data_IF_700521875497
#
_entry.id   IF_700521875497
#
_cell.length_a   1.000
_cell.length_b   1.000
_cell.length_c   1.000
_cell.angle_alpha   90.00
_cell.angle_beta   90.00
_cell.angle_gamma   90.00
#
_symmetry.space_group_name_H-M   'P 1'
#
loop_
_entity.id
_entity.type
_entity.pdbx_description
1 polymer ?
#
# COMPACT_ATOMS: atom_id res chain seq x y z
N UNK A 1 -11.50 42.52 -31.53
CA UNK A 1 -13.31 42.21 -31.19
C UNK A 1 -13.10 42.19 -29.71
N UNK A 2 -13.45 43.62 -29.17
CA UNK A 2 -13.91 43.71 -27.60
C UNK A 2 -14.47 43.26 -27.17
N UNK A 3 -14.71 42.05 -26.07
CA UNK A 3 -15.72 41.27 -25.22
C UNK A 3 -15.81 42.57 -24.10
N UNK A 4 -17.28 42.78 -24.03
CA UNK A 4 -17.60 43.60 -23.36
C UNK A 4 -18.40 42.94 -22.04
N UNK A 5 -17.89 42.92 -20.38
CA UNK A 5 -18.12 42.47 -19.20
C UNK A 5 -19.75 43.51 -18.99
N UNK A 6 -20.38 42.47 -19.10
CA UNK A 6 -22.06 42.97 -18.03
C UNK A 6 -21.76 42.81 -16.74
N UNK A 7 -22.97 44.07 -16.15
CA UNK A 7 -22.36 44.18 -14.78
C UNK A 7 -23.36 42.92 -13.93
N UNK A 8 -23.08 42.23 -12.76
CA UNK A 8 -23.85 41.58 -11.68
C UNK A 8 -24.53 41.66 -10.69
N UNK A 9 -26.17 41.88 -11.01
CA UNK A 9 -26.88 41.89 -10.29
C UNK A 9 -27.33 41.09 -9.17
N UNK A 10 -27.45 42.17 -7.95
CA UNK A 10 -27.41 41.51 -6.43
C UNK A 10 -29.08 41.14 -6.34
N UNK A 11 -28.74 39.57 -6.15
CA UNK A 11 -30.50 39.00 -6.88
C UNK A 11 -30.10 38.02 -5.34
N UNK A 12 -30.47 37.58 -4.07
CA UNK A 12 -30.62 36.42 -3.18
C UNK A 12 -30.96 35.33 -3.84
N UNK A 13 -29.86 34.98 -4.00
CA UNK A 13 -30.07 32.96 -4.19
C UNK A 13 -29.88 32.29 -2.86
N UNK A 14 -31.13 31.97 -2.59
CA UNK A 14 -31.21 30.53 -1.71
C UNK A 14 -30.59 29.60 -2.54
N UNK A 15 -29.42 29.30 -1.65
CA UNK A 15 -28.60 27.99 -1.91
C UNK A 15 -29.71 26.95 -1.71
N UNK A 16 -30.30 26.03 -3.19
CA UNK A 16 -30.97 25.45 -3.03
C UNK A 16 -30.48 23.96 -2.21
N UNK A 17 -28.89 23.44 -2.48
CA UNK A 17 -28.58 22.46 -1.15
C UNK A 17 -28.11 22.86 0.04
N UNK A 18 -28.50 24.28 0.58
CA UNK A 18 -28.88 24.16 1.82
C UNK A 18 -29.36 23.79 2.62
N UNK A 19 -30.50 23.19 2.07
CA UNK A 19 -31.84 22.43 3.08
C UNK A 19 -31.53 20.73 3.17
N UNK A 20 -30.30 20.61 2.09
CA UNK A 20 -29.92 18.75 1.59
C UNK A 20 -28.82 18.67 2.83
N UNK A 21 -27.70 20.06 3.03
CA UNK A 21 -27.02 19.71 3.99
C UNK A 21 -27.45 19.64 5.66
N UNK A 22 -28.57 20.38 5.87
CA UNK A 22 -28.93 19.94 7.42
C UNK A 22 -29.91 18.36 7.71
N UNK A 23 -30.00 17.77 6.26
CA UNK A 23 -30.81 16.64 6.78
C UNK A 23 -29.97 15.53 6.98
N UNK A 24 -28.69 15.54 6.52
CA UNK A 24 -28.02 14.47 6.44
C UNK A 24 -26.79 14.74 7.87
N UNK A 25 -27.10 14.45 8.87
CA UNK A 25 -26.06 14.43 10.32
C UNK A 25 -27.50 13.16 11.10
N UNK A 26 -26.84 12.31 11.32
CA UNK A 26 -27.63 11.14 12.29
C UNK A 26 -27.89 9.45 10.96
N UNK A 27 -27.45 8.83 11.00
CA UNK A 27 -26.66 7.70 11.69
C UNK A 27 -25.63 7.67 10.87
N UNK A 28 -24.10 7.81 11.60
CA UNK A 28 -23.20 6.65 11.46
C UNK A 28 -23.42 5.50 11.82
N UNK A 29 -23.48 5.04 10.86
CA UNK A 29 -23.25 3.13 11.35
C UNK A 29 -21.90 2.68 11.79
N UNK A 30 -21.41 3.17 13.08
CA UNK A 30 -20.61 2.38 13.27
C UNK A 30 -21.27 1.16 14.10
N UNK A 31 -20.29 -0.08 14.07
CA UNK A 31 -19.07 -0.14 13.33
C UNK A 31 -19.02 -0.42 11.77
N UNK A 32 -17.78 0.48 11.21
CA UNK A 32 -17.95 0.26 9.77
C UNK A 32 -17.47 -1.22 9.48
N UNK A 33 -17.91 -1.98 8.20
CA UNK A 33 -18.24 -3.03 7.91
C UNK A 33 -16.47 -3.35 7.44
N UNK A 34 -16.14 -4.63 8.31
CA UNK A 34 -15.34 -5.22 7.84
C UNK A 34 -14.38 -5.30 6.69
N UNK A 35 -12.61 -6.34 6.08
CA UNK A 35 -12.44 -6.15 4.84
C UNK A 35 -11.70 -7.60 5.34
N UNK A 36 -11.68 -8.48 5.22
CA UNK A 36 -11.26 -10.02 5.56
C UNK A 36 -9.76 -9.54 4.83
N UNK A 37 -8.33 -9.91 5.10
CA UNK A 37 -6.98 -10.20 4.20
C UNK A 37 -6.86 -11.45 4.28
N UNK A 38 -7.31 -12.43 3.16
CA UNK A 38 -7.32 -13.97 3.53
C UNK A 38 -6.02 -14.67 3.12
N UNK A 39 -4.61 -13.63 2.06
CA UNK A 39 -3.85 -14.12 2.14
C UNK A 39 -2.80 -12.74 1.70
N UNK A 40 -1.74 -13.74 2.05
CA UNK A 40 -0.14 -12.20 1.81
C UNK A 40 0.71 -13.09 0.75
N UNK A 41 1.32 -11.96 0.02
CA UNK A 41 2.64 -12.17 -0.32
C UNK A 41 3.06 -10.99 -0.65
N UNK A 42 4.92 -11.25 -0.12
CA UNK A 42 5.69 -10.41 -0.26
C UNK A 42 7.42 -10.59 -0.27
N UNK A 43 7.56 -9.73 -1.30
CA UNK A 43 9.66 -9.57 -1.99
C UNK A 43 9.98 -7.73 -1.04
N UNK A 44 10.74 -8.28 -0.31
CA UNK A 44 11.61 -7.11 0.21
C UNK A 44 12.65 -7.33 0.35
N UNK A 45 13.53 -6.65 1.19
CA UNK A 45 15.03 -6.98 1.37
C UNK A 45 15.15 -7.40 1.79
N UNK A 46 14.06 -8.21 3.06
CA UNK A 46 14.41 -8.65 4.43
C UNK A 46 14.44 -10.65 3.86
N UNK A 47 14.12 -10.74 2.45
CA UNK A 47 13.57 -11.85 1.65
C UNK A 47 11.90 -11.91 1.19
N UNK A 48 11.46 -13.02 0.85
CA UNK A 48 10.20 -13.28 0.43
C UNK A 48 9.26 -13.94 1.73
N UNK A 49 8.31 -13.14 1.91
CA UNK A 49 7.02 -14.10 2.37
C UNK A 49 7.53 -13.42 3.71
N UNK A 50 6.27 -13.53 4.68
CA UNK A 50 5.84 -12.84 5.76
C UNK A 50 7.04 -13.67 6.97
N UNK A 51 7.04 -14.54 7.07
CA UNK A 51 8.16 -15.84 7.77
C UNK A 51 9.57 -15.01 7.34
N UNK A 52 10.58 -14.38 6.66
CA UNK A 52 11.23 -13.82 6.31
C UNK A 52 11.56 -12.43 7.44
N UNK A 53 10.42 -11.68 6.53
CA UNK A 53 9.99 -10.19 7.30
C UNK A 53 9.97 -10.22 8.28
N UNK A 54 9.79 -10.84 9.52
CA UNK A 54 9.62 -11.11 10.35
C UNK A 54 10.46 -11.47 11.43
N UNK A 55 11.13 -12.60 10.89
CA UNK A 55 12.50 -12.75 11.55
C UNK A 55 13.72 -11.80 11.30
N UNK A 56 13.30 -11.12 10.43
CA UNK A 56 14.46 -9.52 9.84
C UNK A 56 13.94 -8.61 11.28
N UNK A 57 12.84 -8.24 11.17
CA UNK A 57 12.36 -7.72 12.62
C UNK A 57 12.50 -7.70 13.32
N UNK A 58 12.94 -8.97 13.96
CA UNK A 58 13.15 -9.34 15.62
C UNK A 58 14.48 -9.60 15.69
N UNK A 59 15.45 -9.56 14.51
CA UNK A 59 17.15 -9.72 14.71
C UNK A 59 17.65 -8.41 15.23
N UNK A 60 18.46 -8.72 16.15
CA UNK A 60 19.18 -7.74 17.09
C UNK A 60 19.56 -6.26 15.84
N UNK A 61 19.30 -5.45 15.98
CA UNK A 61 20.09 -4.49 14.90
C UNK A 61 21.46 -4.25 16.27
N UNK A 62 22.39 -4.61 15.22
CA UNK A 62 23.98 -4.99 15.92
C UNK A 62 24.23 -2.99 15.44
N UNK A 63 23.38 -2.34 15.07
CA UNK A 63 23.68 -1.24 14.79
C UNK A 63 24.53 -1.16 13.80
N UNK A 64 24.61 -2.27 13.05
CA UNK A 64 24.96 -2.62 11.37
C UNK A 64 23.18 -2.42 10.86
N UNK A 65 23.77 -2.04 9.71
CA UNK A 65 22.63 -1.87 8.44
C UNK A 65 22.20 -3.60 8.40
N UNK A 66 21.54 -4.29 8.03
CA UNK A 66 21.01 -5.36 7.48
C UNK A 66 22.32 -5.71 6.31
N UNK A 67 22.90 -6.75 6.65
CA UNK A 67 23.37 -7.28 5.99
C UNK A 67 24.32 -6.65 4.50
N UNK A 68 25.39 -6.11 4.06
CA UNK A 68 26.14 -5.57 2.93
C UNK A 68 24.83 -6.29 1.54
N UNK A 69 24.57 -5.56 0.83
CA UNK A 69 23.49 -5.66 -0.46
C UNK A 69 24.69 -6.35 -1.39
N UNK A 70 23.75 -7.98 -1.08
CA UNK A 70 24.59 -8.71 -2.32
C UNK A 70 24.21 -8.19 -3.64
N UNK A 71 25.79 -7.66 -4.43
CA UNK A 71 25.62 -7.81 -5.74
C UNK A 71 24.95 -8.33 -6.73
N UNK A 72 24.60 -9.35 -6.99
CA UNK A 72 23.77 -10.37 -7.43
C UNK A 72 22.19 -9.88 -7.07
N UNK A 73 21.67 -9.22 -5.96
CA UNK A 73 20.11 -9.14 -5.81
C UNK A 73 20.04 -7.61 -6.51
N UNK A 74 21.27 -7.02 -7.06
CA UNK A 74 21.38 -5.70 -7.57
C UNK A 74 20.38 -5.57 -8.83
N UNK A 75 19.21 -4.80 -9.52
CA UNK A 75 18.46 -5.23 -10.56
C UNK A 75 19.33 -4.51 -10.84
N UNK A 76 19.07 -4.99 -12.47
CA UNK A 76 20.47 -4.84 -13.27
C UNK A 76 19.86 -3.44 -14.25
N UNK A 77 20.86 -2.95 -14.21
CA UNK A 77 20.72 -0.93 -14.99
C UNK A 77 20.42 -0.89 -16.24
N UNK A 78 18.90 -0.64 -17.03
CA UNK A 78 19.25 0.14 -17.79
C UNK A 78 19.98 1.27 -18.63
N UNK A 79 20.75 0.35 -19.80
CA UNK A 79 22.21 1.10 -20.26
C UNK A 79 23.08 0.92 -19.44
N UNK A 80 23.93 2.03 -19.28
CA UNK A 80 24.83 2.63 -18.63
C UNK A 80 25.24 3.41 -17.78
N UNK A 81 23.74 3.75 -17.01
CA UNK A 81 23.71 4.15 -15.80
C UNK A 81 24.50 3.91 -14.73
N UNK A 82 25.05 4.27 -13.66
CA UNK A 82 25.32 3.62 -12.77
C UNK A 82 24.47 3.85 -11.18
N UNK A 83 24.17 3.54 -10.22
CA UNK A 83 23.78 3.67 -9.11
C UNK A 83 24.35 5.03 -8.29
N UNK A 84 23.79 5.69 -7.51
CA UNK A 84 24.90 6.97 -7.21
C UNK A 84 25.31 6.44 -5.99
N UNK A 85 26.43 6.86 -5.13
CA UNK A 85 26.79 6.52 -3.84
C UNK A 85 26.04 6.58 -2.62
N UNK A 86 24.47 5.93 -2.95
CA UNK A 86 23.48 5.77 -2.05
C UNK A 86 24.06 4.34 -1.60
N UNK A 87 23.24 3.92 -0.22
CA UNK A 87 22.73 2.82 0.27
C UNK A 87 21.25 2.31 -0.19
N UNK A 88 21.64 1.24 -0.96
CA UNK A 88 20.57 0.66 -1.38
C UNK A 88 20.04 -0.95 -1.24
N UNK A 89 18.51 -1.04 -0.86
CA UNK A 89 18.20 -2.49 -0.21
C UNK A 89 17.63 -3.09 -1.68
N UNK A 90 17.85 -4.16 -2.39
CA UNK A 90 16.82 -4.51 -3.53
C UNK A 90 15.93 -5.73 -2.55
N UNK A 91 14.94 -6.22 -3.15
CA UNK A 91 14.31 -7.39 -2.86
C UNK A 91 15.38 -8.51 -2.83
N UNK A 92 15.69 -8.91 -1.80
CA UNK A 92 17.21 -10.30 -1.35
C UNK A 92 16.39 -11.77 -1.77
N UNK A 93 17.24 -12.32 -2.98
CA UNK A 93 16.83 -13.65 -3.45
C UNK A 93 15.45 -13.78 -4.34
N UNK A 94 15.22 -12.83 -4.96
CA UNK A 94 14.04 -12.32 -5.75
C UNK A 94 14.15 -13.08 -6.89
N UNK A 95 13.50 -14.49 -7.31
CA UNK A 95 13.76 -15.14 -8.71
C UNK A 95 12.09 -14.96 -9.03
N UNK A 96 11.53 -13.74 -10.54
CA UNK A 96 11.31 -13.82 -11.32
C UNK A 96 10.53 -15.38 -11.25
N UNK A 97 12.07 -15.96 -12.30
CA UNK A 97 11.94 -16.58 -12.98
C UNK A 97 11.56 -17.89 -12.09
N UNK A 98 11.66 -18.38 -10.73
CA UNK A 98 10.77 -19.32 -10.58
C UNK A 98 9.28 -19.30 -10.09
N UNK A 99 8.56 -18.26 -10.27
CA UNK A 99 7.25 -17.65 -9.92
C UNK A 99 6.70 -17.55 -11.15
N UNK A 100 7.40 -16.85 -12.65
CA UNK A 100 6.59 -16.57 -13.52
C UNK A 100 7.18 -17.45 -14.66
N UNK A 101 7.97 -18.29 -14.55
CA UNK A 101 8.63 -18.99 -15.32
C UNK A 101 9.30 -18.15 -16.34
N UNK A 102 10.02 -18.42 -17.41
CA UNK A 102 11.09 -17.53 -17.96
C UNK A 102 10.77 -16.88 -19.12
N UNK A 103 9.82 -17.32 -19.69
CA UNK A 103 8.97 -16.81 -21.17
C UNK A 103 8.59 -15.46 -20.77
N UNK A 104 9.64 -14.83 -21.69
CA UNK A 104 8.66 -13.17 -21.39
C UNK A 104 9.41 -12.08 -20.26
N UNK A 105 9.93 -13.11 -19.63
CA UNK A 105 10.81 -11.83 -18.38
C UNK A 105 11.26 -10.82 -18.94
N UNK A 106 12.14 -10.70 -19.74
CA UNK A 106 12.95 -9.48 -20.57
C UNK A 106 12.17 -8.83 -21.28
N UNK A 107 10.80 -8.97 -20.90
CA UNK A 107 10.25 -7.62 -21.42
C UNK A 107 9.36 -7.13 -20.15
N UNK A 108 9.33 -7.39 -19.20
CA UNK A 108 8.99 -6.70 -17.70
C UNK A 108 9.69 -5.83 -17.32
N UNK A 109 9.55 -5.08 -17.06
CA UNK A 109 10.44 -4.04 -15.41
C UNK A 109 10.25 -4.74 -14.36
N UNK A 110 11.28 -4.27 -13.40
CA UNK A 110 11.26 -4.56 -12.00
C UNK A 110 10.28 -4.27 -11.86
N UNK A 111 9.42 -3.28 -11.67
CA UNK A 111 7.74 -3.18 -10.99
C UNK A 111 6.84 -4.25 -11.37
N UNK A 112 7.15 -4.15 -12.86
CA UNK A 112 6.02 -5.80 -13.61
C UNK A 112 6.61 -6.73 -12.75
N UNK A 113 8.25 -6.99 -12.93
CA UNK A 113 8.06 -8.65 -12.13
C UNK A 113 7.79 -9.09 -11.06
N UNK A 114 8.21 -7.83 -10.13
CA UNK A 114 7.80 -7.56 -8.09
C UNK A 114 6.27 -7.49 -8.41
N UNK A 115 5.44 -6.96 -9.41
CA UNK A 115 4.03 -6.78 -8.86
C UNK A 115 3.82 -7.63 -9.44
N UNK A 116 3.83 -9.02 -10.62
CA UNK A 116 3.26 -9.85 -11.41
C UNK A 116 3.71 -10.87 -10.15
N UNK A 117 4.38 -10.79 -9.93
CA UNK A 117 5.06 -12.25 -8.65
C UNK A 117 4.47 -12.30 -7.64
N UNK A 118 4.55 -11.17 -7.21
CA UNK A 118 3.17 -10.97 -5.54
C UNK A 118 1.96 -11.31 -5.87
N UNK A 119 1.29 -11.01 -6.87
CA UNK A 119 0.39 -10.86 -7.47
C UNK A 119 -0.13 -12.73 -7.59
N UNK A 120 0.91 -13.12 -7.74
CA UNK A 120 1.09 -14.72 -8.43
C UNK A 120 0.47 -15.19 -6.98
N UNK A 121 1.87 -14.88 -6.19
CA UNK A 121 2.18 -15.56 -4.94
C UNK A 121 0.88 -15.74 -4.05
N UNK A 122 0.68 -14.48 -3.92
CA UNK A 122 -0.71 -14.08 -2.97
C UNK A 122 -2.17 -14.55 -3.75
N UNK A 123 -2.34 -15.00 -5.02
CA UNK A 123 -3.32 -15.72 -5.22
C UNK A 123 -3.07 -17.01 -4.92
N UNK A 124 -1.88 -17.69 -5.17
CA UNK A 124 -1.68 -19.17 -4.49
C UNK A 124 -1.73 -19.42 -2.80
N UNK A 125 -1.60 -18.34 -2.38
CA UNK A 125 -1.26 -18.76 -1.00
C UNK A 125 -2.87 -18.82 -0.12
N UNK A 126 -3.60 -18.56 -1.17
CA UNK A 126 -5.20 -18.69 -1.17
C UNK A 126 -5.87 -19.82 -1.93
N UNK A 127 -5.03 -20.72 -2.22
CA UNK A 127 -5.22 -22.14 -3.64
C UNK A 127 -5.78 -21.84 -4.47
N UNK A 128 -5.36 -20.23 -5.15
CA UNK A 128 -5.55 -19.40 -6.46
C UNK A 128 -7.54 -19.22 -6.96
N UNK A 129 -7.61 -19.45 -7.87
CA UNK A 129 -8.58 -18.76 -8.40
C UNK A 129 -9.62 -19.76 -8.08
N UNK A 130 -9.32 -21.26 -7.77
CA UNK A 130 -10.38 -22.17 -7.33
C UNK A 130 -10.04 -22.72 -6.10
N UNK A 131 -9.65 -22.06 -5.23
CA UNK A 131 -9.29 -22.53 -3.67
C UNK A 131 -10.42 -22.59 -2.71
N UNK A 132 -10.64 -23.20 -1.57
CA UNK A 132 -11.49 -23.39 -0.73
C UNK A 132 -12.14 -22.14 -0.16
N UNK A 133 -11.15 -20.81 -0.24
CA UNK A 133 -11.87 -19.59 -0.55
C UNK A 133 -12.09 -18.92 -1.39
N UNK A 134 -12.04 -19.20 -2.65
CA UNK A 134 -12.57 -18.58 -4.03
C UNK A 134 -14.20 -18.62 -4.43
N UNK A 135 -14.45 -17.66 -5.38
CA UNK A 135 -15.42 -17.57 -5.32
C UNK A 135 -15.85 -18.58 -6.86
N UNK A 136 -17.18 -19.11 -6.65
CA UNK A 136 -17.24 -19.80 -7.58
C UNK A 136 -18.46 -19.25 -8.05
N UNK A 137 -18.49 -19.77 -9.66
CA UNK A 137 -19.93 -19.12 -10.24
C UNK A 137 -20.91 -20.05 -10.24
N UNK A 138 -22.79 -20.04 -10.59
CA UNK A 138 -23.33 -20.79 -9.88
C UNK A 138 -23.27 -21.79 -10.83
N UNK A 139 -22.24 -22.54 -11.43
CA UNK A 139 -22.15 -24.00 -12.49
C UNK A 139 -20.77 -24.15 -11.70
N UNK A 140 -20.39 -23.50 -10.31
CA UNK A 140 -19.45 -24.00 -9.26
C UNK A 140 -17.59 -23.95 -9.71
N UNK A 141 -17.76 -23.27 -10.99
CA UNK A 141 -16.98 -23.28 -11.33
C UNK A 141 -15.93 -21.86 -10.74
N UNK A 142 -14.14 -21.87 -11.07
CA UNK A 142 -13.66 -20.49 -10.18
C UNK A 142 -14.43 -19.43 -10.96
N UNK A 143 -14.99 -18.50 -10.02
CA UNK A 143 -15.33 -16.83 -10.94
C UNK A 143 -14.43 -15.88 -11.14
N UNK A 144 -13.31 -16.23 -11.80
CA UNK A 144 -12.00 -15.31 -11.82
C UNK A 144 -12.63 -14.19 -12.05
N UNK A 145 -13.68 -13.95 -13.02
CA UNK A 145 -14.15 -12.83 -13.69
C UNK A 145 -14.55 -11.49 -12.54
N UNK A 146 -15.12 -11.72 -11.14
CA UNK A 146 -14.81 -10.88 -10.45
C UNK A 146 -14.09 -10.39 -9.75
N UNK A 147 -12.75 -11.27 -9.56
CA UNK A 147 -11.20 -11.07 -8.93
C UNK A 147 -10.98 -9.90 -9.89
N UNK A 148 -10.56 -8.87 -8.80
CA UNK A 148 -9.43 -7.38 -9.31
C UNK A 148 -8.81 -7.58 -8.95
N UNK A 149 -7.51 -6.17 -9.32
CA UNK A 149 -6.51 -6.07 -8.78
C UNK A 149 -6.42 -4.78 -8.45
N UNK A 150 -6.05 -4.06 -7.61
CA UNK A 150 -5.91 -2.35 -6.57
C UNK A 150 -4.23 -2.28 -6.23
N UNK A 151 -3.11 -1.64 -6.94
CA UNK A 151 -1.77 -2.00 -6.81
C UNK A 151 -1.98 -0.23 -6.40
N UNK A 152 -0.53 0.32 -4.78
CA UNK A 152 -0.29 1.16 -5.18
C UNK A 152 0.83 1.60 -5.85
N UNK A 153 1.33 2.55 -6.44
CA UNK A 153 2.36 2.89 -7.18
C UNK A 153 2.72 4.01 -7.54
N UNK A 154 3.66 4.83 -7.37
CA UNK A 154 4.02 6.45 -7.30
C UNK A 154 4.10 6.87 -8.71
N UNK A 155 5.18 5.88 -9.69
CA UNK A 155 5.62 6.03 -10.96
C UNK A 155 5.57 4.91 -11.90
N UNK A 156 5.20 3.64 -11.09
CA UNK A 156 5.51 2.50 -12.35
C UNK A 156 6.60 2.43 -12.07
N UNK A 157 7.54 2.25 -13.06
CA UNK A 157 8.57 1.76 -13.30
C UNK A 157 9.49 3.09 -13.85
N UNK A 158 10.41 4.04 -13.27
CA UNK A 158 11.02 5.24 -13.17
C UNK A 158 12.26 4.80 -14.54
N UNK A 159 12.72 3.55 -14.79
CA UNK A 159 13.40 3.29 -15.32
C UNK A 159 12.62 3.27 -16.99
N UNK A 160 11.56 2.67 -17.02
CA UNK A 160 11.09 2.85 -17.98
C UNK A 160 10.39 4.02 -19.03
N UNK A 161 10.05 4.79 -17.95
CA UNK A 161 9.91 5.84 -18.28
C UNK A 161 10.97 7.21 -18.57
N UNK A 162 11.85 7.01 -17.93
CA UNK A 162 13.27 7.72 -18.03
C UNK A 162 14.11 6.98 -19.58
N UNK A 163 14.10 5.84 -20.02
CA UNK A 163 14.71 5.44 -21.72
C UNK A 163 13.84 5.38 -22.01
N UNK A 164 12.18 5.33 -21.87
CA UNK A 164 11.49 5.46 -23.23
C UNK A 164 11.65 7.30 -23.69
N UNK A 165 11.70 7.97 -22.66
CA UNK A 165 11.70 9.52 -22.83
C UNK A 165 13.02 9.91 -23.49
N UNK A 166 14.06 9.66 -22.59
CA UNK A 166 15.38 9.32 -23.33
C UNK A 166 15.70 9.16 -24.48
N UNK A 167 14.75 8.12 -25.36
CA UNK A 167 14.86 7.13 -26.99
C UNK A 167 13.87 8.70 -27.42
N UNK A 168 13.25 9.31 -27.21
CA UNK A 168 12.46 10.63 -27.91
C UNK A 168 13.18 11.77 -27.90
N UNK A 169 14.83 11.88 -26.98
CA UNK A 169 15.20 13.15 -27.38
C UNK A 169 16.93 12.74 -28.22
N UNK A 170 17.03 10.95 -28.17
CA UNK A 170 18.44 10.55 -28.83
C UNK A 170 18.47 10.41 -30.03
N UNK A 171 17.27 9.54 -30.50
CA UNK A 171 16.92 9.19 -31.84
C UNK A 171 16.77 10.34 -32.99
N UNK A 172 16.94 10.32 -33.96
CA UNK A 172 16.99 10.82 -35.58
C UNK A 172 15.80 11.62 -35.01
N UNK A 173 14.61 11.33 -34.92
CA UNK A 173 13.28 11.65 -35.13
C UNK A 173 12.69 11.15 -33.67
N UNK A 174 11.90 12.32 -32.88
CA UNK A 174 11.05 11.56 -32.07
C UNK A 174 10.09 10.27 -31.58
N UNK A 175 9.62 10.36 -32.72
CA UNK A 175 8.83 8.87 -33.00
C UNK A 175 9.34 7.76 -33.14
N UNK A 176 10.89 7.90 -33.35
CA UNK A 176 11.31 6.77 -33.87
C UNK A 176 11.47 5.98 -32.28
N UNK A 177 11.24 5.89 -31.34
CA UNK A 177 11.04 5.01 -30.20
C UNK A 177 10.69 3.73 -30.41
N UNK A 178 11.15 2.44 -30.04
CA UNK A 178 10.22 1.16 -29.35
C UNK A 178 8.60 1.48 -28.95
N UNK A 179 7.82 1.05 -30.11
CA UNK A 179 6.41 1.34 -29.32
C UNK A 179 6.04 -0.10 -28.76
N UNK A 180 6.53 -1.03 -28.48
CA UNK A 180 6.51 -2.11 -27.53
C UNK A 180 6.93 -2.15 -26.12
N UNK A 181 7.86 -0.74 -25.65
CA UNK A 181 8.01 -0.76 -24.80
C UNK A 181 7.79 0.33 -24.22
N UNK A 182 6.00 0.49 -24.82
CA UNK A 182 5.40 2.30 -23.88
C UNK A 182 4.27 1.47 -22.99
N UNK A 183 3.76 0.18 -22.77
CA UNK A 183 3.09 -0.54 -22.16
C UNK A 183 4.00 -0.81 -21.06
N UNK A 184 5.25 -0.73 -20.75
CA UNK A 184 5.92 -0.64 -19.46
C UNK A 184 6.29 0.75 -19.07
N UNK A 185 6.01 1.84 -19.33
CA UNK A 185 6.22 3.37 -19.37
C UNK A 185 4.78 3.61 -18.27
N UNK A 186 3.70 2.53 -18.34
CA UNK A 186 2.20 3.11 -18.07
C UNK A 186 2.25 2.64 -16.96
N UNK A 187 1.80 3.70 -15.59
CA UNK A 187 2.13 3.75 -14.32
C UNK A 187 1.46 2.44 -13.68
N UNK A 188 0.19 1.86 -14.77
CA UNK A 188 -0.62 0.45 -14.69
C UNK A 188 0.23 -0.94 -14.43
N UNK A 189 1.02 -0.87 -15.27
CA UNK A 189 1.53 -1.99 -16.10
C UNK A 189 1.70 -2.92 -15.10
N UNK A 190 1.94 -2.67 -13.96
CA UNK A 190 1.79 -4.13 -12.97
C UNK A 190 0.79 -4.90 -13.01
N UNK A 191 -0.22 -4.27 -12.31
CA UNK A 191 -1.50 -4.37 -12.37
C UNK A 191 -2.38 -4.87 -13.48
N UNK A 192 -2.27 -4.09 -14.82
CA UNK A 192 -2.78 -4.91 -16.01
C UNK A 192 -1.83 -5.81 -16.33
N UNK A 193 -1.01 -5.77 -16.17
CA UNK A 193 -0.21 -7.67 -16.77
C UNK A 193 -0.50 -8.83 -15.59
N UNK A 194 -1.01 -8.48 -14.44
CA UNK A 194 -1.31 -9.00 -13.05
C UNK A 194 -2.74 -10.26 -13.57
N UNK A 195 -3.68 -8.99 -14.17
CA UNK A 195 -4.96 -9.15 -14.46
C UNK A 195 -5.11 -10.18 -15.88
N UNK A 196 -4.31 -9.45 -17.02
CA UNK A 196 -3.60 -10.18 -18.00
C UNK A 196 -3.68 -11.99 -17.86
N UNK A 197 -2.92 -12.09 -16.89
CA UNK A 197 -1.74 -13.15 -16.39
C UNK A 197 -2.60 -14.33 -16.31
N UNK A 198 -3.58 -13.79 -15.10
CA UNK A 198 -4.50 -14.62 -14.03
C UNK A 198 -5.93 -14.24 -14.67
N UNK A 199 -6.40 -14.06 -15.85
CA UNK A 199 -7.45 -13.96 -16.25
C UNK A 199 -8.59 -12.73 -15.52
N UNK A 200 -8.13 -11.93 -14.68
CA UNK A 200 -9.17 -11.18 -13.77
C UNK A 200 -9.59 -10.15 -14.66
N UNK A 201 -11.38 -9.94 -14.39
CA UNK A 201 -11.57 -9.39 -15.22
C UNK A 201 -12.92 -8.18 -14.48
N UNK A 202 -12.60 -8.34 -12.94
CA UNK A 202 -13.18 -7.53 -12.06
C UNK A 202 -12.12 -6.01 -11.94
N UNK A 203 -12.11 -5.35 -11.22
CA UNK A 203 -11.64 -4.08 -11.04
C UNK A 203 -10.23 -3.66 -11.24
N UNK A 204 -9.85 -3.12 -12.19
CA UNK A 204 -8.47 -3.12 -11.92
C UNK A 204 -7.79 -1.37 -11.81
N UNK A 205 -6.92 -1.24 -10.51
CA UNK A 205 -6.88 0.46 -10.55
C UNK A 205 -5.40 0.36 -10.03
N UNK A 206 -4.64 1.59 -10.44
CA UNK A 206 -3.11 1.85 -9.53
C UNK A 206 -3.80 2.97 -9.11
N UNK A 207 -3.03 3.28 -8.47
CA UNK A 207 -3.64 4.24 -7.62
C UNK A 207 -2.41 5.11 -7.05
N UNK A 208 -1.87 6.54 -7.35
CA UNK A 208 -1.11 7.18 -6.92
C UNK A 208 -1.07 8.06 -5.68
N UNK A 209 -0.24 7.87 -5.03
CA UNK A 209 0.04 9.05 -3.38
C UNK A 209 1.10 8.70 -2.99
N UNK A 210 2.40 9.05 -3.56
CA UNK A 210 3.74 9.07 -3.30
C UNK A 210 3.65 8.16 -2.12
N UNK A 211 4.35 8.18 -1.11
CA UNK A 211 4.31 7.49 0.21
C UNK A 211 3.09 6.85 0.42
N UNK A 212 2.03 7.38 0.22
CA UNK A 212 0.61 6.93 0.57
C UNK A 212 0.07 6.22 -0.44
N UNK A 213 0.95 6.02 -1.05
CA UNK A 213 -0.12 4.62 -2.92
C UNK A 213 -0.39 3.46 -1.96
N UNK A 214 -0.35 2.65 -1.23
CA UNK A 214 -0.85 1.99 -0.79
C UNK A 214 -1.69 1.40 -0.14
N UNK A 215 -1.60 2.70 1.06
CA UNK A 215 -3.24 3.36 1.77
C UNK A 215 -3.85 3.73 0.77
N UNK A 216 -3.90 4.99 -0.22
CA UNK A 216 -4.63 4.95 -1.14
C UNK A 216 -5.84 3.84 -2.02
N UNK A 217 -4.78 2.92 -2.11
CA UNK A 217 -5.21 1.65 -2.37
C UNK A 217 -6.05 0.22 -1.89
N UNK A 218 -5.71 0.31 -0.57
CA UNK A 218 -6.33 -0.10 0.64
C UNK A 218 -7.93 0.43 1.05
N UNK A 219 -7.25 1.86 0.62
CA UNK A 219 -9.06 2.51 0.97
C UNK A 219 -9.92 2.82 -0.12
N UNK A 220 -9.25 2.29 -1.65
CA UNK A 220 -9.98 2.32 -2.55
C UNK A 220 -10.53 0.74 -3.17
N UNK A 221 -9.58 -0.39 -2.06
CA UNK A 221 -10.18 -1.20 -2.31
C UNK A 221 -11.78 -1.84 -1.07
N UNK A 222 -11.02 -1.08 -0.07
CA UNK A 222 -12.17 -1.63 0.72
C UNK A 222 -13.44 -0.73 0.20
N UNK A 223 -13.30 0.76 0.05
CA UNK A 223 -14.37 1.16 -0.72
C UNK A 223 -15.45 0.30 -1.48
N UNK A 224 -14.59 -0.15 -2.69
CA UNK A 224 -14.80 -1.02 -4.03
C UNK A 224 -15.96 -2.25 -3.09
N UNK A 225 -15.34 -2.74 -1.76
CA UNK A 225 -15.80 -3.74 -1.59
C UNK A 225 -17.30 -3.77 -0.65
N UNK A 226 -17.21 -2.85 0.06
CA UNK A 226 -18.05 -2.54 1.60
C UNK A 226 -19.24 -2.15 0.21
N UNK A 227 -18.92 -1.48 -0.91
CA UNK A 227 -19.80 -0.73 -1.86
C UNK A 227 -20.19 -1.80 -2.57
N UNK A 228 -20.40 -2.87 -2.64
CA UNK A 228 -20.38 -4.16 -3.63
C UNK A 228 -20.25 -3.58 -4.88
N UNK A 229 -19.21 -2.89 -5.28
CA UNK A 229 -18.55 -3.15 -6.88
C UNK A 229 -17.48 -3.69 -6.46
N UNK A 230 -16.79 -4.95 -6.03
CA UNK A 230 -16.03 -5.99 -6.12
C UNK A 230 -16.34 -6.98 -5.52
N UNK A 231 -15.73 -8.07 -5.84
CA UNK A 231 -16.48 -9.44 -5.03
C UNK A 231 -14.91 -9.93 -3.88
N UNK A 232 -13.97 -9.36 -4.46
CA UNK A 232 -12.76 -9.89 -4.36
C UNK A 232 -11.78 -9.22 -4.64
N UNK A 233 -10.72 -8.90 -4.58
CA UNK A 233 -9.62 -8.37 -4.72
C UNK A 233 -7.35 -8.38 -4.19
N UNK A 234 -7.12 -8.52 -5.15
CA UNK A 234 -5.39 -8.19 -4.93
C UNK A 234 -5.40 -6.59 -4.58
N UNK A 235 -4.93 -6.57 -3.33
CA UNK A 235 -4.74 -5.24 -3.05
C UNK A 235 -2.95 -5.06 -2.29
N UNK A 236 -2.41 -3.80 -2.77
CA UNK A 236 -1.01 -3.55 -2.07
C UNK A 236 -0.28 -2.39 -2.77
N UNK A 237 1.03 -2.62 -2.82
CA UNK A 237 2.16 -1.40 -3.13
C UNK A 237 2.83 -2.37 -3.63
N UNK A 238 3.68 -1.75 -4.91
CA UNK A 238 4.68 -1.83 -5.50
C UNK A 238 5.80 -0.52 -6.15
N UNK A 239 6.93 -0.82 -5.32
CA UNK A 239 8.39 0.41 -5.59
C UNK A 239 9.37 -0.52 -6.01
N UNK A 240 10.00 -0.06 -7.53
CA UNK A 240 11.18 -0.23 -7.89
C UNK A 240 12.50 0.24 -7.54
N UNK A 241 13.59 -0.38 -7.17
CA UNK A 241 14.65 -0.08 -7.24
C UNK A 241 15.73 0.15 -8.78
N UNK A 242 15.93 1.45 -9.18
CA UNK A 242 16.20 1.75 -10.47
C UNK A 242 17.30 2.63 -10.10
N UNK A 243 18.72 2.58 -10.84
CA UNK A 243 19.37 3.77 -10.84
C UNK A 243 19.11 5.26 -10.99
N UNK A 244 17.98 5.19 -11.44
CA UNK A 244 17.18 6.48 -12.37
C UNK A 244 16.04 7.02 -10.72
N UNK A 245 15.78 6.31 -10.15
CA UNK A 245 14.72 6.24 -8.82
C UNK A 245 16.26 6.84 -7.77
N UNK A 246 17.22 6.32 -8.10
CA UNK A 246 18.08 6.69 -6.97
C UNK A 246 18.73 7.92 -7.14
N UNK A 247 18.84 8.19 -8.14
CA UNK A 247 19.68 9.40 -8.70
C UNK A 247 18.61 10.61 -8.27
N UNK A 248 17.32 10.34 -8.32
CA UNK A 248 16.37 11.10 -8.10
C UNK A 248 15.86 11.47 -6.72
N UNK A 249 15.79 10.41 -6.02
CA UNK A 249 16.74 10.44 -4.46
C UNK A 249 17.37 11.09 -3.67
N UNK A 250 18.33 10.58 -4.41
CA UNK A 250 19.83 11.46 -3.98
C UNK A 250 20.32 13.23 -4.18
N UNK A 251 19.14 13.25 -5.09
CA UNK A 251 19.76 14.65 -5.27
C UNK A 251 18.29 15.74 -4.65
N UNK A 252 17.11 14.71 -4.64
CA UNK A 252 16.33 15.49 -3.71
C UNK A 252 16.79 15.73 -2.13
N UNK A 253 17.79 15.11 -1.90
CA UNK A 253 18.27 15.04 -0.33
C UNK A 253 17.26 14.16 0.27
N UNK A 254 16.17 14.05 -0.23
CA UNK A 254 14.72 13.73 1.59
C UNK A 254 14.92 12.71 2.05
N UNK A 255 15.98 11.42 1.72
CA UNK A 255 16.43 10.39 2.81
C UNK A 255 17.24 10.78 4.05
N UNK A 256 16.95 10.29 4.54
CA UNK A 256 17.20 10.45 6.13
C UNK A 256 18.87 10.26 6.20
N UNK A 257 19.62 10.60 7.20
CA UNK A 257 20.71 10.04 7.30
C UNK A 257 20.85 8.69 7.34
N UNK A 258 21.65 7.46 6.65
CA UNK A 258 21.91 6.24 7.02
C UNK A 258 20.71 5.35 6.57
N UNK A 259 19.78 6.02 5.96
CA UNK A 259 18.56 5.43 5.40
C UNK A 259 19.16 5.17 4.16
N UNK A 260 18.99 3.85 3.71
CA UNK A 260 18.93 2.79 2.41
C UNK A 260 17.70 3.31 1.88
N UNK A 261 17.31 3.55 0.22
CA UNK A 261 16.35 3.30 -0.47
C UNK A 261 16.29 1.50 -0.93
N UNK A 262 15.36 1.28 -0.47
CA UNK A 262 14.24 0.42 -0.89
C UNK A 262 13.47 0.02 -2.06
N UNK A 263 13.55 -1.32 -2.29
CA UNK A 263 12.34 -1.64 -3.27
C UNK A 263 11.85 -2.85 -2.40
N UNK A 264 10.08 -3.16 -3.07
CA UNK A 264 9.60 -4.06 -2.18
C UNK A 264 7.94 -4.19 -3.08
N UNK A 265 7.65 -5.27 -2.74
CA UNK A 265 6.10 -5.32 -2.90
C UNK A 265 5.23 -6.33 -1.48
N UNK A 266 4.22 -6.13 -1.42
CA UNK A 266 3.68 -6.39 -0.65
C UNK A 266 2.10 -6.66 -1.49
N UNK A 267 1.02 -7.57 -1.06
CA UNK A 267 -0.22 -7.92 -1.98
C UNK A 267 -1.00 -8.79 -0.95
N UNK A 268 -2.30 -8.75 -0.95
CA UNK A 268 -2.97 -9.13 -0.23
C UNK A 268 -4.15 -9.68 -1.22
N UNK A 269 -4.89 -10.61 -0.38
CA UNK A 269 -6.13 -10.75 -1.11
C UNK A 269 -7.36 -10.69 -0.31
N UNK A 270 -8.24 -9.45 -0.40
CA UNK A 270 -9.27 -8.89 0.60
C UNK A 270 -10.61 -9.38 -0.19
N UNK A 271 -11.48 -9.66 0.85
CA UNK A 271 -12.96 -9.72 0.73
C UNK A 271 -13.52 -9.20 1.54
N UNK A 272 -14.77 -8.84 1.13
CA UNK A 272 -15.67 -8.36 2.43
C UNK A 272 -16.31 -9.60 3.37
N UNK A 273 -15.60 -9.14 4.74
CA UNK A 273 -16.54 -9.54 5.69
C UNK A 273 -17.75 -10.45 5.55
N UNK A 274 -18.22 -11.71 5.35
CA UNK A 274 -19.20 -12.11 6.13
C UNK A 274 -20.09 -11.75 7.52
N UNK A 275 -20.59 -11.11 7.50
CA UNK A 275 -21.61 -10.13 8.37
C UNK A 275 -20.54 -9.17 9.25
N UNK A 276 -21.49 -8.53 10.75
CA UNK A 276 -21.24 -7.34 11.11
C UNK A 276 -19.80 -7.70 11.92
N UNK A 277 -19.19 -6.86 11.94
CA UNK A 277 -18.25 -6.19 12.94
C UNK A 277 -18.47 -5.98 14.11
N UNK A 278 -17.75 -6.30 14.77
CA UNK A 278 -17.52 -6.92 16.49
C UNK A 278 -19.07 -6.43 17.03
N UNK A 279 -20.08 -7.21 17.12
CA UNK A 279 -20.53 -7.45 18.35
C UNK A 279 -20.01 -8.96 19.24
N UNK A 280 -19.93 -8.81 20.32
CA UNK A 280 -19.53 -9.61 21.61
C UNK A 280 -21.23 -10.45 21.82
N UNK A 281 -21.27 -11.24 20.95
CA UNK A 281 -22.77 -12.18 20.97
C UNK A 281 -22.36 -13.08 20.53
N UNK A 282 -22.76 -14.77 21.01
CA UNK A 282 -22.19 -15.98 20.63
C UNK A 282 -23.86 -16.29 19.80
N UNK A 283 -23.68 -16.82 18.51
CA UNK A 283 -24.94 -16.90 17.53
C UNK A 283 -25.28 -17.33 16.27
N UNK A 284 -24.02 -17.27 15.73
CA UNK A 284 -24.39 -17.52 13.99
C UNK A 284 -23.05 -18.05 13.46
N UNK A 285 -22.73 -19.17 13.36
CA UNK A 285 -21.04 -19.68 12.71
C UNK A 285 -21.54 -19.57 11.37
N UNK A 286 -20.25 -18.49 10.76
CA UNK A 286 -19.79 -19.02 9.70
C UNK A 286 -19.84 -19.92 8.56
N UNK A 287 -20.07 -20.60 7.00
CA UNK A 287 -19.99 -21.93 7.04
C UNK A 287 -17.96 -21.79 6.78
N UNK A 288 -17.37 -22.89 7.18
CA UNK A 288 -15.85 -23.90 7.18
C UNK A 288 -15.17 -23.12 6.21
N UNK A 289 -14.90 -22.19 6.21
CA UNK A 289 -13.40 -21.40 5.55
C UNK A 289 -12.27 -21.24 6.56
N UNK A 290 -11.18 -20.71 5.92
CA UNK A 290 -9.77 -20.79 6.82
C UNK A 290 -9.95 -19.15 7.16
N UNK A 291 -9.72 -18.96 8.79
CA UNK A 291 -9.59 -17.88 9.24
C UNK A 291 -9.23 -16.76 8.81
N UNK A 292 -9.29 -15.84 8.68
CA UNK A 292 -8.65 -14.45 8.08
C UNK A 292 -7.33 -14.43 8.70
N UNK A 293 -6.06 -13.68 7.77
CA UNK A 293 -4.78 -13.54 8.47
C UNK A 293 -5.38 -11.94 9.04
N UNK A 294 -6.15 -11.13 8.66
CA UNK A 294 -6.24 -10.18 9.77
C UNK A 294 -7.98 -9.50 8.96
N UNK A 295 -8.26 -8.50 9.96
CA UNK A 295 -9.02 -7.29 9.35
C UNK A 295 -9.12 -6.20 9.19
N UNK A 296 -9.18 -5.18 7.98
CA UNK A 296 -9.00 -4.04 7.84
C UNK A 296 -10.32 -3.39 7.86
N UNK A 297 -10.28 -2.65 8.97
CA UNK A 297 -11.33 -2.23 9.69
C UNK A 297 -12.17 -0.64 9.02
N UNK A 298 -10.98 0.08 8.67
CA UNK A 298 -10.74 1.34 8.49
C UNK A 298 -9.51 1.88 7.57
N UNK A 299 -9.76 2.66 6.60
CA UNK A 299 -8.63 3.58 5.95
C UNK A 299 -8.88 4.61 5.89
N UNK A 300 -8.34 6.05 6.30
CA UNK A 300 -8.42 7.21 6.46
C UNK A 300 -7.22 7.67 5.60
N UNK A 301 -7.40 8.83 4.51
CA UNK A 301 -6.64 9.79 4.36
C UNK A 301 -7.03 10.94 4.24
N UNK A 302 -6.21 12.05 4.73
CA UNK A 302 -6.47 13.53 4.49
C UNK A 302 -4.84 14.14 3.86
N UNK A 303 -5.21 15.81 3.84
CA UNK A 303 -4.32 16.72 3.18
C UNK A 303 -4.50 17.74 4.57
N UNK A 304 -2.82 17.99 4.80
CA UNK A 304 -3.03 19.52 5.62
C UNK A 304 -2.74 20.57 4.63
N UNK A 305 -3.17 21.56 5.05
CA UNK A 305 -3.33 23.18 4.58
C UNK A 305 -1.64 23.07 4.21
N UNK A 306 -0.87 23.09 3.12
CA UNK A 306 0.27 23.75 2.94
C UNK A 306 1.28 24.46 3.48
N UNK A 307 0.18 25.78 4.28
CA UNK A 307 0.66 26.75 5.14
C UNK A 307 0.58 26.52 6.40
N UNK A 308 -0.16 25.33 6.88
CA UNK A 308 -0.04 25.01 8.13
C UNK A 308 1.41 24.41 8.73
N UNK A 309 2.31 24.19 7.64
CA UNK A 309 3.54 23.39 7.93
C UNK A 309 3.23 22.59 8.84
N UNK A 310 4.76 21.74 8.98
CA UNK A 310 5.25 20.39 9.99
C UNK A 310 3.66 20.02 11.41
N UNK A 311 3.51 21.32 11.87
CA UNK A 311 2.53 21.33 13.22
C UNK A 311 1.26 21.06 12.45
N UNK A 312 1.16 21.40 11.52
CA UNK A 312 -0.46 21.00 10.66
C UNK A 312 -0.84 19.96 10.05
N UNK A 313 0.36 19.22 9.66
CA UNK A 313 0.18 17.95 9.04
C UNK A 313 0.21 16.98 10.04
N UNK A 314 1.00 16.72 11.75
CA UNK A 314 0.83 16.05 12.70
C UNK A 314 -0.58 16.38 12.85
N UNK A 315 -1.16 17.45 13.29
CA UNK A 315 -2.53 17.97 13.62
C UNK A 315 -3.80 16.70 12.78
N UNK A 316 -3.72 17.37 11.52
CA UNK A 316 -4.37 16.14 10.25
C UNK A 316 -3.82 14.88 10.31
N UNK A 317 -2.94 14.27 10.51
CA UNK A 317 -2.65 12.81 10.71
C UNK A 317 -3.81 12.23 11.91
N UNK A 318 -3.04 12.99 13.02
CA UNK A 318 -4.31 12.84 15.11
C UNK A 318 -5.06 12.68 14.22
N UNK A 319 -6.00 13.78 13.43
CA UNK A 319 -7.58 13.63 13.41
C UNK A 319 -8.16 12.49 12.24
N UNK A 320 -7.13 12.47 11.45
CA UNK A 320 -7.12 11.13 10.44
C UNK A 320 -7.25 9.49 11.45
N UNK A 321 -6.16 9.60 12.14
CA UNK A 321 -6.19 7.91 13.24
C UNK A 321 -7.09 8.25 14.04
N UNK A 322 -7.63 9.18 14.79
CA UNK A 322 -8.78 9.47 15.57
C UNK A 322 -10.20 9.02 14.91
N UNK A 323 -10.21 9.66 13.77
CA UNK A 323 -11.48 9.39 12.91
C UNK A 323 -11.36 7.80 12.30
N UNK A 324 -10.24 7.34 12.52
CA UNK A 324 -10.43 5.88 11.79
C UNK A 324 -10.77 4.97 12.96
N UNK A 325 -10.33 5.50 14.00
CA UNK A 325 -10.08 4.60 15.47
C UNK A 325 -11.55 4.62 15.82
N UNK A 326 -12.27 5.81 15.54
CA UNK A 326 -13.91 6.04 16.49
C UNK A 326 -14.86 5.43 15.36
N UNK A 327 -14.70 5.13 14.23
CA UNK A 327 -14.89 4.19 12.58
C UNK A 327 -15.27 3.13 12.57
N UNK A 328 -13.66 2.42 13.47
CA UNK A 328 -13.28 1.29 13.81
C UNK A 328 -14.34 0.49 14.80
N UNK A 329 -14.89 1.13 15.90
CA UNK A 329 -15.03 1.14 17.05
C UNK A 329 -13.59 0.49 18.18
N UNK A 330 -12.73 1.09 17.62
CA UNK A 330 -11.13 0.77 18.60
C UNK A 330 -10.97 1.77 19.41
N UNK A 331 -10.81 1.68 20.37
CA UNK A 331 -10.58 2.33 21.50
C UNK A 331 -8.48 2.42 21.28
N UNK A 332 -8.14 3.85 21.58
CA UNK A 332 -6.68 4.06 21.73
C UNK A 332 -5.63 2.75 22.33
N UNK A 333 -6.46 2.49 23.54
CA UNK A 333 -6.12 1.20 24.59
C UNK A 333 -5.99 0.27 24.21
N UNK A 334 -6.87 -0.36 22.67
CA UNK A 334 -6.80 -1.36 22.09
C UNK A 334 -5.66 -1.76 21.33
N UNK A 335 -5.02 -0.48 20.61
CA UNK A 335 -3.85 -0.41 19.57
C UNK A 335 -2.64 -1.30 20.28
N UNK A 336 -2.28 -2.02 19.98
CA UNK A 336 -0.92 -2.74 20.73
C UNK A 336 0.24 -2.15 19.50
N UNK A 337 -0.02 -1.89 18.33
CA UNK A 337 1.29 -2.01 17.48
C UNK A 337 0.76 -0.68 16.37
N UNK A 338 1.40 0.10 16.62
CA UNK A 338 1.79 1.47 15.65
C UNK A 338 2.85 1.07 14.24
N UNK A 339 2.63 0.90 12.90
CA UNK A 339 3.30 0.88 12.05
C UNK A 339 3.59 2.31 11.81
N UNK A 340 4.47 2.82 11.71
CA UNK A 340 5.29 4.07 11.26
C UNK A 340 5.99 3.99 9.95
N UNK A 341 5.35 5.25 8.83
CA UNK A 341 5.87 5.09 7.46
C UNK A 341 6.83 6.11 7.31
N UNK A 342 7.01 6.65 8.03
CA UNK A 342 8.20 8.36 7.62
C UNK A 342 9.73 8.13 7.84
N UNK A 343 9.77 6.92 8.73
CA UNK A 343 10.98 6.96 9.52
C UNK A 343 12.37 7.08 8.54
N UNK A 344 12.58 6.84 7.42
CA UNK A 344 13.19 6.83 6.63
C UNK A 344 13.61 8.21 5.30
N UNK A 345 12.69 8.92 5.68
CA UNK A 345 12.25 10.74 5.49
C UNK A 345 13.23 11.60 6.06
N UNK A 346 13.93 12.68 5.56
CA UNK A 346 14.44 13.35 6.46
C UNK A 346 13.10 14.56 6.95
N UNK A 347 13.02 14.16 7.98
CA UNK A 347 12.39 15.64 8.73
C UNK A 347 10.89 15.34 9.31
N UNK A 348 10.36 13.92 8.41
CA UNK A 348 9.38 13.69 8.59
C UNK A 348 9.09 12.73 9.75
N UNK A 349 9.69 11.64 10.23
CA UNK A 349 9.99 11.06 11.51
C UNK A 349 9.32 11.83 12.68
N UNK A 350 9.34 12.88 12.93
CA UNK A 350 9.22 13.87 14.54
C UNK A 350 7.77 13.94 13.81
N UNK A 351 7.38 14.46 12.85
CA UNK A 351 5.90 15.01 12.51
C UNK A 351 4.96 13.58 12.69
N UNK A 352 5.23 12.80 12.54
CA UNK A 352 4.55 11.47 12.50
C UNK A 352 4.49 11.08 14.17
N UNK A 353 5.79 11.06 14.42
CA UNK A 353 5.62 10.75 15.58
C UNK A 353 4.43 11.62 16.40
N UNK A 354 4.21 12.98 15.90
CA UNK A 354 3.83 14.09 16.69
C UNK A 354 2.45 13.69 16.44
N UNK A 355 2.10 13.49 15.03
CA UNK A 355 0.79 13.16 15.50
C UNK A 355 -0.19 12.14 15.65
N UNK A 356 0.70 10.78 15.91
CA UNK A 356 0.51 9.47 16.58
C UNK A 356 0.59 10.10 18.42
N UNK A 357 1.19 10.83 19.05
CA UNK A 357 1.22 11.11 20.65
C UNK A 357 -0.33 11.76 20.82
N UNK A 358 -0.70 13.13 19.65
CA UNK A 358 -1.89 13.80 20.13
C UNK A 358 -2.62 12.36 19.54
N UNK A 359 -2.54 11.87 18.63
CA UNK A 359 -3.84 10.82 18.48
C UNK A 359 -3.95 10.33 19.90
N UNK A 360 -3.35 9.30 20.40
CA UNK A 360 -3.09 8.39 21.11
C UNK A 360 -3.40 8.69 22.92
N UNK A 361 -3.23 10.46 23.31
CA UNK A 361 -3.23 10.96 23.71
C UNK A 361 -1.89 10.23 25.34
N UNK A 362 -2.36 10.32 26.48
CA UNK A 362 -1.47 10.15 27.63
C UNK A 362 -1.95 8.50 28.13
N UNK A 363 -2.48 7.48 27.61
CA UNK A 363 -2.51 6.35 27.36
C UNK A 363 -1.41 5.73 27.08
N UNK A 364 -1.31 3.74 27.31
CA UNK A 364 -0.23 3.12 26.71
C UNK A 364 0.07 3.09 25.48
N UNK A 365 1.53 3.31 25.47
CA UNK A 365 1.72 3.52 24.44
C UNK A 365 1.73 2.99 23.27
N UNK A 366 1.21 2.67 21.67
CA UNK A 366 1.49 1.24 21.17
C UNK A 366 3.36 0.78 20.66
N UNK A 367 3.66 -0.26 20.81
CA UNK A 367 5.12 -0.73 20.12
C UNK A 367 4.95 0.15 18.49
N UNK A 368 6.28 0.56 18.70
CA UNK A 368 6.42 1.54 17.36
C UNK A 368 7.10 0.44 16.15
N UNK A 369 6.32 0.16 15.35
CA UNK A 369 7.23 -0.61 14.28
C UNK A 369 7.51 0.05 13.64
N UNK A 370 8.80 0.04 12.81
CA UNK A 370 9.17 0.52 12.15
C UNK A 370 10.32 -0.81 11.20
N UNK A 371 9.99 -0.29 9.57
CA UNK A 371 10.27 -1.23 8.52
C UNK A 371 11.75 -0.99 8.17
N UNK A 372 11.53 0.60 8.19
CA UNK A 372 12.75 1.34 7.35
C UNK A 372 14.11 0.26 7.84
N UNK A 373 14.68 0.11 9.27
CA UNK A 373 15.83 -0.19 9.70
C UNK A 373 16.11 -1.10 9.05
N UNK A 374 15.13 -2.22 8.24
CA UNK A 374 15.53 -3.29 7.75
C UNK A 374 15.35 -3.31 6.07
N UNK A 375 13.90 -2.59 5.51
CA UNK A 375 13.64 -2.58 4.26
C UNK A 375 14.14 -1.51 3.52
N UNK A 376 14.95 -0.20 4.35
CA UNK A 376 15.06 0.72 3.62
C UNK A 376 14.07 1.85 3.38
N UNK A 377 13.48 2.93 2.27
CA UNK A 377 12.90 3.75 2.26
C UNK A 377 12.16 2.95 0.98
N UNK A 378 10.98 2.60 1.31
CA UNK A 378 10.28 1.63 0.27
C UNK A 378 9.02 2.52 -0.65
N UNK A 379 8.95 3.68 0.02
CA UNK A 379 8.27 4.46 -1.04
C UNK A 379 6.71 4.58 -1.21
N UNK A 380 6.15 3.98 -2.45
CA UNK A 380 4.73 4.14 -2.61
C UNK A 380 4.47 2.45 -2.15
N UNK A 381 5.48 1.42 -1.89
CA UNK A 381 4.92 0.28 -1.59
C UNK A 381 5.29 0.00 0.54
N UNK A 382 5.40 1.39 0.74
CA UNK A 382 5.66 1.27 2.43
C UNK A 382 4.34 1.38 3.14
N UNK A 383 3.50 1.47 3.27
CA UNK A 383 1.98 1.28 3.86
C UNK A 383 1.81 -0.34 3.69
N UNK A 384 2.10 -1.01 2.43
CA UNK A 384 1.71 -2.29 2.23
C UNK A 384 2.72 -3.23 3.05
N UNK A 385 4.23 -2.99 2.98
CA UNK A 385 5.09 -3.62 3.89
C UNK A 385 5.52 -3.28 5.01
N UNK A 386 4.48 -1.90 5.61
CA UNK A 386 4.19 -1.40 6.50
C UNK A 386 2.83 -2.82 7.90
N UNK A 387 1.72 -3.05 6.69
CA UNK A 387 0.61 -4.19 6.77
C UNK A 387 1.28 -5.55 6.95
N UNK A 388 2.46 -6.02 5.70
CA UNK A 388 3.06 -7.23 6.10
C UNK A 388 3.40 -7.49 7.15
N UNK A 389 4.25 -6.13 7.45
CA UNK A 389 5.19 -6.42 8.95
C UNK A 389 4.62 -6.79 9.91
N UNK A 390 3.06 -5.79 10.38
CA UNK A 390 1.84 -6.28 11.15
C UNK A 390 1.83 -7.67 10.96
N UNK A 391 1.53 -8.16 10.12
CA UNK A 391 0.78 -9.85 9.87
C UNK A 391 2.01 -10.12 10.82
N UNK A 392 3.63 -10.26 9.78
CA UNK A 392 4.42 -11.17 10.17
C UNK A 392 4.47 -11.39 11.51
N UNK A 393 4.68 -10.18 12.15
CA UNK A 393 4.88 -9.74 13.86
C UNK A 393 3.51 -10.56 14.35
N UNK A 394 2.19 -10.91 14.13
CA UNK A 394 1.09 -11.92 14.50
C UNK A 394 1.08 -13.19 14.61
N UNK A 395 2.42 -13.41 13.90
CA UNK A 395 2.76 -14.81 13.69
C UNK A 395 3.91 -15.58 14.62
N UNK A 396 4.51 -14.54 15.67
CA UNK A 396 5.58 -14.56 16.65
C UNK A 396 4.44 -15.19 18.10
N UNK A 397 5.30 -15.96 18.70
CA UNK A 397 4.96 -16.81 19.88
C UNK A 397 4.25 -15.27 20.60
N UNK A 398 5.11 -14.55 21.01
CA UNK A 398 4.53 -13.55 22.58
C UNK A 398 3.69 -12.27 22.11
N UNK A 399 2.89 -12.11 20.55
CA UNK A 399 2.33 -11.57 20.21
C UNK A 399 0.65 -11.67 20.35
N UNK A 400 0.26 -12.54 21.12
CA UNK A 400 -0.82 -13.24 20.61
C UNK A 400 -2.40 -12.28 21.72
N UNK A 401 -1.39 -11.68 22.21
CA UNK A 401 -2.47 -10.58 22.80
C UNK A 401 -2.35 -9.22 22.41
N UNK A 402 -2.35 -8.87 21.70
CA UNK A 402 -2.15 -7.99 20.73
C UNK A 402 -3.34 -7.45 20.00
N UNK A 403 -4.44 -7.00 19.82
CA UNK A 403 -5.69 -6.98 19.14
C UNK A 403 -6.17 -6.27 18.00
N UNK A 404 -5.14 -4.83 17.90
CA UNK A 404 -5.22 -4.00 16.91
C UNK A 404 -3.83 -3.32 16.31
N UNK A 405 -3.73 -3.18 15.34
CA UNK A 405 -2.73 -2.11 14.64
C UNK A 405 -3.27 -0.79 14.11
N UNK A 406 -2.36 0.16 14.15
CA UNK A 406 -2.27 1.08 13.10
C UNK A 406 -1.32 1.31 12.05
N UNK A 407 -1.26 1.44 11.14
CA UNK A 407 -0.74 1.58 9.60
C UNK A 407 -0.55 3.43 9.63
N UNK A 408 0.40 3.83 9.67
CA UNK A 408 0.35 5.54 9.05
C UNK A 408 1.53 5.84 7.93
N UNK A 409 1.02 6.74 7.35
CA UNK A 409 1.79 7.58 6.39
C UNK A 409 1.77 8.98 6.07
N UNK A 410 2.86 9.61 5.92
CA UNK A 410 3.04 11.15 5.63
C UNK A 410 3.90 11.52 4.29
N UNK A 411 3.17 12.21 3.70
CA UNK A 411 3.57 12.37 2.56
C UNK A 411 4.30 14.45 2.41
N UNK A 412 5.05 14.21 1.46
CA UNK A 412 5.76 15.55 1.51
C UNK A 412 4.69 16.79 1.24
N UNK A 413 3.87 17.18 0.71
CA UNK A 413 2.92 17.57 -0.21
C UNK A 413 1.48 17.43 1.24
N UNK A 414 2.01 17.60 2.54
CA UNK A 414 0.64 17.25 3.52
C UNK A 414 -0.04 16.66 3.42
N UNK A 415 -0.33 15.48 2.66
CA UNK A 415 -0.99 14.68 2.24
C UNK A 415 -0.86 13.16 4.04
N UNK A 416 -1.43 12.46 4.12
CA UNK A 416 -2.00 11.49 5.77
C UNK A 416 -2.40 10.37 5.55
N UNK A 417 -2.21 9.37 5.85
CA UNK A 417 -2.98 8.69 5.82
C UNK A 417 -2.72 7.59 7.07
N UNK A 418 -3.95 6.91 7.39
CA UNK A 418 -4.00 5.41 8.19
C UNK A 418 -4.72 4.33 8.09
N UNK A 419 -4.54 3.10 8.12
CA UNK A 419 -5.40 2.39 8.27
C UNK A 419 -5.43 1.44 9.73
N UNK A 420 -6.67 1.04 9.96
CA UNK A 420 -7.13 0.34 10.98
C UNK A 420 -7.09 -1.21 11.15
N UNK A 421 -6.18 -2.00 11.54
CA UNK A 421 -6.45 -3.11 11.25
C UNK A 421 -6.25 -3.99 12.64
N UNK A 422 -7.20 -5.34 12.68
CA UNK A 422 -7.83 -6.26 13.87
C UNK A 422 -6.90 -7.43 13.57
N UNK A 423 -6.77 -8.19 14.66
CA UNK A 423 -5.98 -9.45 14.40
C UNK A 423 -7.65 -9.86 14.74
N UNK A 424 -8.34 -11.07 13.88
CA UNK A 424 -9.21 -11.97 13.73
C UNK A 424 -9.40 -12.86 15.42
N UNK A 425 -10.79 -12.56 16.17
CA UNK A 425 -10.51 -13.39 17.14
C UNK A 425 -10.80 -14.91 16.75
N UNK A 426 -9.83 -16.06 17.93
CA UNK A 426 -9.60 -17.28 17.51
C UNK A 426 -11.04 -17.58 18.25
N UNK A 427 -11.82 -18.67 17.17
CA UNK A 427 -12.90 -19.06 17.16
C UNK A 427 -12.94 -20.23 18.44
#
# INVERSE_FOLDING_TARGET
>A
MTLTTAPRGTGGTTDPWARERSEVRSEALFPVPAVDLLGCAVHSAAGPGLAALGAALEAPSDGRAPGATDPADLPAAPGDVPYPPLDVRPAAGFDPAAVLGRKGLSRLTRTDLLGLATCTEALEAVGGLGGPDSLTDLDGSPAAGETGVVLGSALGSASAVAEFTRDTLVQERPYLVNPSAFPSTLMNSAASRAAIRHGLTGLNATVSGGPLASLHALRYARNALVRGHARQLLVGGVEELSPHGAWAWQRAGALAPGTALGEGCAVFVTRLSPGPAPDLAPGSAPEAGAAPLARLLACDIGSADPEAGPLGVARRLADCVRGALARSGVTPEDVAVAAVGAAGRRGWAAVEERGLRQAFGPGPEPFRLRVQPVLGETHSAGGALQLAAVLARWQGPSTGAERAAVITSVGHDGSVGCAVVVRPESA
#
